data_IF_485398353913
#
_entry.id   IF_485398353913
#
_cell.length_a   1.000
_cell.length_b   1.000
_cell.length_c   1.000
_cell.angle_alpha   90.00
_cell.angle_beta   90.00
_cell.angle_gamma   90.00
#
_symmetry.space_group_name_H-M   'P 1'
#
loop_
_entity.id
_entity.type
_entity.pdbx_description
1 polymer ?
#
# COMPACT_ATOMS: atom_id res chain seq x y z
N UNK A 1 8.99 -5.49 2.39
CA UNK A 1 7.77 -4.60 2.13
C UNK A 1 7.53 -4.71 3.22
N UNK A 2 6.94 -5.99 3.71
CA UNK A 2 6.57 -6.04 5.22
C UNK A 2 7.29 -7.02 6.07
N UNK A 3 7.73 -6.29 7.03
CA UNK A 3 7.40 -5.41 8.20
C UNK A 3 8.10 -3.93 8.20
N UNK A 4 8.82 -3.93 7.38
CA UNK A 4 9.54 -2.50 6.95
C UNK A 4 8.78 -1.10 6.42
N UNK A 5 8.04 -1.84 5.44
CA UNK A 5 6.85 -0.61 5.06
C UNK A 5 5.93 -0.21 6.40
N UNK A 6 5.72 -1.01 6.91
CA UNK A 6 4.80 -0.55 8.10
C UNK A 6 5.24 0.02 9.02
N UNK A 7 6.80 -0.01 9.84
CA UNK A 7 7.37 0.79 10.21
C UNK A 7 7.60 2.22 10.09
N UNK A 8 8.29 2.20 8.74
CA UNK A 8 8.22 3.30 7.92
C UNK A 8 7.06 4.37 8.25
N UNK A 9 6.29 3.77 7.87
CA UNK A 9 4.58 4.49 7.81
C UNK A 9 4.22 5.24 9.24
N UNK A 10 4.72 4.13 10.12
CA UNK A 10 4.16 4.24 11.57
C UNK A 10 4.96 5.81 11.63
N UNK A 11 6.36 5.34 11.90
CA UNK A 11 7.06 6.47 11.98
C UNK A 11 7.05 7.66 11.76
N UNK A 12 6.95 7.57 10.29
CA UNK A 12 6.47 9.05 9.62
C UNK A 12 5.27 9.90 10.29
N UNK A 13 4.10 8.81 10.51
CA UNK A 13 3.00 9.16 10.84
C UNK A 13 2.86 9.98 12.30
N UNK A 14 4.06 9.11 13.47
CA UNK A 14 4.19 10.09 14.45
C UNK A 14 4.89 11.36 14.46
N UNK A 15 5.63 11.09 13.30
CA UNK A 15 6.32 12.41 13.26
C UNK A 15 5.28 13.65 12.79
N UNK A 16 4.26 13.63 11.67
CA UNK A 16 3.51 14.41 11.59
C UNK A 16 2.45 14.49 12.54
N UNK A 17 2.12 14.05 13.25
CA UNK A 17 1.25 13.64 14.36
C UNK A 17 1.71 14.61 15.57
N UNK A 18 3.19 14.72 15.52
CA UNK A 18 4.15 15.43 16.84
C UNK A 18 3.98 16.64 16.56
N UNK A 19 4.16 16.99 14.91
CA UNK A 19 4.43 18.16 14.46
C UNK A 19 3.13 18.74 15.03
N UNK A 20 2.02 18.43 15.02
CA UNK A 20 0.41 18.95 15.39
C UNK A 20 0.10 18.87 16.31
N UNK A 21 0.92 19.11 17.21
CA UNK A 21 0.89 18.39 18.72
C UNK A 21 0.02 17.34 19.14
N UNK A 22 -0.16 16.23 18.58
CA UNK A 22 -1.20 15.48 18.51
C UNK A 22 -0.58 14.27 19.17
N UNK A 23 -1.51 13.03 19.49
CA UNK A 23 -1.07 11.50 20.65
C UNK A 23 -1.63 10.86 18.92
N UNK A 24 -0.11 9.90 19.21
CA UNK A 24 -0.38 8.77 18.28
C UNK A 24 -1.23 7.93 17.96
N UNK A 25 -2.04 7.72 19.33
CA UNK A 25 -3.39 7.33 19.42
C UNK A 25 -4.89 7.66 18.96
N UNK A 26 -4.54 9.03 18.56
CA UNK A 26 -5.91 9.58 17.95
C UNK A 26 -6.57 9.47 16.90
N UNK A 27 -7.60 9.48 16.56
CA UNK A 27 -8.39 9.19 15.92
C UNK A 27 -8.03 9.92 14.41
N UNK A 28 -7.16 10.78 14.40
CA UNK A 28 -6.29 11.57 13.49
C UNK A 28 -5.11 11.02 12.59
N UNK A 29 -4.75 9.95 13.53
CA UNK A 29 -3.81 8.67 12.56
C UNK A 29 -4.23 7.99 11.78
N UNK A 30 -4.03 8.69 10.40
CA UNK A 30 -3.94 8.20 9.03
C UNK A 30 -3.68 6.29 8.89
N UNK A 31 -2.79 6.12 10.05
CA UNK A 31 -2.58 4.32 9.81
C UNK A 31 -3.90 3.46 11.08
N UNK A 32 -4.19 4.18 12.67
CA UNK A 32 -5.05 3.74 13.20
C UNK A 32 -6.59 3.80 12.81
N UNK A 33 -6.78 4.94 11.63
CA UNK A 33 -8.03 4.84 11.21
C UNK A 33 -8.91 3.44 10.52
N UNK A 34 -8.10 3.13 9.67
CA UNK A 34 -8.27 2.55 8.44
C UNK A 34 -8.13 0.79 9.30
N UNK A 35 -7.12 0.68 10.12
CA UNK A 35 -6.91 -0.72 11.10
C UNK A 35 -8.10 -0.86 11.94
N UNK A 36 -8.61 -0.05 12.46
CA UNK A 36 -9.93 0.29 13.52
C UNK A 36 -11.12 -0.08 12.67
N UNK A 37 -10.98 0.56 11.14
CA UNK A 37 -12.35 0.13 10.35
C UNK A 37 -12.09 -1.20 10.09
N UNK A 38 -11.02 -1.65 9.46
CA UNK A 38 -10.65 -3.39 9.37
C UNK A 38 -11.09 -4.26 10.05
N UNK A 39 -10.59 -3.86 11.51
CA UNK A 39 -10.64 -4.44 12.79
C UNK A 39 -12.38 -4.99 12.80
N UNK A 40 -13.15 -3.56 12.90
CA UNK A 40 -14.45 -3.81 12.76
C UNK A 40 -15.32 -4.71 11.96
N UNK A 41 -14.85 -4.54 10.45
CA UNK A 41 -15.36 -5.07 9.86
C UNK A 41 -14.98 -6.83 9.75
N UNK A 42 -13.85 -6.90 10.26
CA UNK A 42 -13.70 -8.64 10.19
C UNK A 42 -14.11 -9.48 11.52
N UNK A 43 -14.26 -8.13 12.23
CA UNK A 43 -14.77 -8.73 13.78
C UNK A 43 -16.41 -9.02 13.34
N UNK A 44 -17.36 -8.18 12.65
CA UNK A 44 -17.98 -8.46 12.34
C UNK A 44 -18.45 -9.37 11.28
N UNK A 45 -17.77 -9.94 10.12
CA UNK A 45 -17.96 -11.20 9.19
C UNK A 45 -17.42 -11.86 10.03
N UNK A 46 -16.31 -12.38 10.79
CA UNK A 46 -16.57 -13.59 11.57
C UNK A 46 -17.98 -13.61 12.75
N UNK A 47 -18.43 -12.29 13.40
CA UNK A 47 -19.65 -12.67 14.15
C UNK A 47 -21.26 -13.33 13.21
N UNK A 48 -20.99 -12.81 12.45
CA UNK A 48 -22.15 -13.26 10.97
C UNK A 48 -21.31 -14.51 10.89
N UNK A 49 -20.32 -14.68 9.91
CA UNK A 49 -20.46 -16.06 8.69
C UNK A 49 -19.75 -16.96 9.91
N UNK A 50 -19.29 -16.71 11.62
CA UNK A 50 -18.60 -17.51 12.11
C UNK A 50 -16.85 -17.87 11.73
N UNK A 51 -16.34 -18.68 12.50
CA UNK A 51 -15.09 -19.18 12.53
C UNK A 51 -14.58 -19.69 11.29
N UNK A 52 -15.27 -20.19 10.47
CA UNK A 52 -14.87 -20.40 8.52
C UNK A 52 -14.43 -19.27 8.05
N UNK A 53 -14.64 -17.62 8.44
CA UNK A 53 -14.13 -16.86 8.12
C UNK A 53 -12.66 -16.37 8.18
N UNK A 54 -11.75 -17.07 9.34
CA UNK A 54 -10.20 -17.04 9.80
C UNK A 54 -10.13 -17.33 8.29
N UNK A 55 -10.58 -18.76 7.81
CA UNK A 55 -9.58 -19.09 6.70
C UNK A 55 -9.54 -18.02 5.19
N UNK A 56 -11.05 -17.89 5.15
CA UNK A 56 -11.10 -16.97 3.85
C UNK A 56 -10.61 -15.55 4.02
N UNK A 57 -10.36 -14.75 5.21
CA UNK A 57 -9.97 -13.46 5.47
C UNK A 57 -8.45 -13.71 5.35
N UNK A 58 -7.04 -14.54 5.40
CA UNK A 58 -6.23 -14.32 5.30
C UNK A 58 -5.81 -14.49 3.75
N UNK A 59 -6.39 -15.67 2.92
CA UNK A 59 -6.50 -15.94 1.53
C UNK A 59 -6.64 -14.20 1.07
N UNK A 60 -7.83 -13.54 1.17
CA UNK A 60 -8.34 -12.56 0.75
C UNK A 60 -7.30 -11.26 1.03
N UNK A 61 -6.81 -11.35 2.06
CA UNK A 61 -6.07 -10.31 2.66
C UNK A 61 -4.77 -10.43 1.49
N UNK A 62 -4.49 -11.30 1.10
CA UNK A 62 -2.86 -12.19 0.63
C UNK A 62 -2.81 -12.01 -1.07
N UNK A 63 -4.50 -12.26 -1.48
CA UNK A 63 -4.85 -11.72 -3.26
C UNK A 63 -4.99 -10.52 -2.85
N UNK A 64 -5.57 -9.65 -2.21
CA UNK A 64 -5.69 -8.12 -2.29
C UNK A 64 -4.31 -7.22 -2.25
N UNK A 65 -3.46 -8.20 -1.40
CA UNK A 65 -2.18 -7.42 -1.30
C UNK A 65 -1.30 -7.81 -2.37
N UNK A 66 -1.04 -9.36 -2.86
CA UNK A 66 -0.75 -9.51 -4.70
C UNK A 66 -1.51 -8.39 -5.40
N UNK A 67 -2.95 -8.30 -5.32
CA UNK A 67 -3.09 -7.27 -6.79
C UNK A 67 -2.35 -5.95 -6.58
N UNK A 68 -2.65 -5.18 -4.89
CA UNK A 68 -1.98 -4.16 -5.28
C UNK A 68 -0.49 -3.61 -5.81
N UNK A 69 0.57 -4.76 -5.18
CA UNK A 69 1.92 -4.91 -5.34
C UNK A 69 1.83 -5.36 -7.29
N UNK A 70 0.94 -5.98 -7.61
CA UNK A 70 0.84 -6.30 -9.40
C UNK A 70 0.70 -5.25 -9.91
N UNK A 71 -0.26 -4.53 -9.63
CA UNK A 71 -0.74 -3.16 -9.64
C UNK A 71 1.00 -2.21 -10.04
N UNK A 72 1.41 -1.82 -8.99
CA UNK A 72 2.67 -1.49 -8.55
C UNK A 72 3.51 -1.64 -9.54
N UNK A 73 3.76 -2.99 -9.33
CA UNK A 73 4.88 -3.25 -11.02
C UNK A 73 4.56 -2.81 -11.81
N UNK A 74 3.37 -3.30 -12.68
CA UNK A 74 3.27 -2.99 -13.48
C UNK A 74 2.95 -1.51 -14.03
N UNK A 75 2.65 -0.51 -13.02
CA UNK A 75 2.78 0.97 -13.12
C UNK A 75 4.61 1.43 -13.32
N UNK A 76 4.95 0.82 -12.22
CA UNK A 76 6.30 0.97 -12.26
C UNK A 76 7.41 0.16 -13.06
N UNK A 77 7.17 -0.57 -13.75
CA UNK A 77 7.44 -1.61 -14.71
C UNK A 77 6.89 -2.32 -16.31
N UNK A 78 5.45 -2.07 -16.47
CA UNK A 78 4.87 -2.29 -17.17
C UNK A 78 5.01 -1.66 -18.64
N UNK A 79 5.51 -1.02 -19.01
CA UNK A 79 6.45 -0.13 -20.13
C UNK A 79 7.91 -0.76 -20.57
N UNK A 80 7.91 -0.94 -21.72
CA UNK A 80 8.92 -1.48 -22.31
C UNK A 80 10.11 -0.30 -22.70
N UNK A 81 11.14 -0.90 -22.32
CA UNK A 81 12.10 0.38 -22.73
C UNK A 81 12.64 -0.18 -23.71
N UNK A 82 13.16 1.29 -24.68
CA UNK A 82 13.67 1.55 -26.07
C UNK A 82 15.63 0.29 -25.41
N UNK A 83 15.94 -0.27 -26.82
CA UNK A 83 17.27 -0.71 -26.91
C UNK A 83 17.82 -0.35 -27.47
N UNK A 84 18.95 0.62 -26.57
CA UNK A 84 19.78 1.55 -27.60
C UNK A 84 20.91 0.70 -28.71
N UNK A 85 21.57 1.37 -29.69
CA UNK A 85 22.51 0.62 -30.39
C UNK A 85 23.76 0.28 -29.84
N UNK A 86 24.11 -0.05 -28.65
CA UNK A 86 24.90 -0.66 -28.20
C UNK A 86 24.37 -2.26 -27.15
N UNK A 87 23.18 -2.16 -27.59
CA UNK A 87 22.48 -3.40 -26.95
C UNK A 87 22.15 -3.01 -25.30
N UNK A 88 22.62 -2.22 -24.63
CA UNK A 88 21.62 -1.56 -23.49
C UNK A 88 20.18 -1.87 -23.68
N UNK A 89 19.35 -1.85 -22.39
CA UNK A 89 17.89 -1.02 -22.62
C UNK A 89 18.61 0.34 -21.89
N UNK A 90 17.48 1.18 -22.24
CA UNK A 90 17.47 2.83 -21.78
C UNK A 90 17.51 3.06 -20.21
N UNK A 91 18.01 4.20 -19.63
CA UNK A 91 18.21 3.93 -18.26
C UNK A 91 15.97 4.38 -17.59
N UNK A 92 15.61 3.95 -16.77
CA UNK A 92 14.77 4.16 -16.21
C UNK A 92 14.43 5.46 -16.02
N UNK A 93 13.25 5.87 -17.10
CA UNK A 93 12.40 7.20 -16.98
C UNK A 93 11.08 7.00 -16.12
N UNK A 94 10.66 8.62 -15.88
CA UNK A 94 9.34 8.93 -15.56
C UNK A 94 8.09 8.08 -16.39
N UNK A 95 8.57 8.62 -17.90
CA UNK A 95 7.33 7.58 -18.88
C UNK A 95 7.70 6.43 -18.94
N UNK A 96 8.42 5.60 -18.38
CA UNK A 96 9.03 4.20 -18.41
C UNK A 96 7.79 3.75 -17.23
N UNK A 97 7.28 4.72 -16.76
CA UNK A 97 6.09 4.25 -15.26
C UNK A 97 4.71 4.75 -15.91
N UNK A 98 3.29 4.18 -16.08
CA UNK A 98 2.20 4.43 -16.24
C UNK A 98 1.81 5.24 -14.88
N UNK A 99 2.67 5.93 -14.04
CA UNK A 99 3.09 6.83 -13.16
C UNK A 99 2.98 8.36 -14.14
N UNK A 100 1.94 8.84 -14.56
CA UNK A 100 1.92 10.02 -15.01
C UNK A 100 1.93 11.01 -13.66
N UNK A 101 2.67 11.34 -13.03
CA UNK A 101 3.32 12.77 -12.22
C UNK A 101 3.33 14.00 -13.11
N UNK A 102 2.06 14.51 -13.95
CA UNK A 102 1.80 15.50 -14.06
C UNK A 102 1.52 16.42 -13.67
N UNK A 103 2.46 17.91 -13.68
CA UNK A 103 2.11 18.99 -12.30
C UNK A 103 1.01 19.35 -12.04
N UNK A 104 0.01 18.93 -13.06
CA UNK A 104 -1.21 19.11 -13.48
C UNK A 104 -2.32 18.43 -13.80
N UNK A 105 -3.15 17.44 -12.81
CA UNK A 105 -3.96 16.37 -13.25
C UNK A 105 -5.77 17.37 -13.30
#
# INVERSE_FOLDING_TARGET
EIPGAFKRAWDLEEQRLSRSGKNVWSLENEVLRPMILTLVLYAGLLAFFGPLMLIFLPIQMAFGWWQLTSANYLEHYGLLREKMSDGRYERQQPYHSWNSNHIMS
#
